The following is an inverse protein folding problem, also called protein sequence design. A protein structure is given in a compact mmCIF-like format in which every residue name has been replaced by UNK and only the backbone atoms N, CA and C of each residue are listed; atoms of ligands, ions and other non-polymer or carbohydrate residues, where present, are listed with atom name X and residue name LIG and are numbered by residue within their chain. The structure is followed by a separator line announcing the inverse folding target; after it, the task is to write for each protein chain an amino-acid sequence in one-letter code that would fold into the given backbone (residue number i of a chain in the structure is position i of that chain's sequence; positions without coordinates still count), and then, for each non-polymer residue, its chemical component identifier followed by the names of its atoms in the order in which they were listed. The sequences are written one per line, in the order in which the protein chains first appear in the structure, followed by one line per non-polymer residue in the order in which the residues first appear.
data_IF_270010057191
#
_entry.id   IF_270010057191
#
_cell.length_a   1.000
_cell.length_b   1.000
_cell.length_c   1.000
_cell.angle_alpha   90.00
_cell.angle_beta   90.00
_cell.angle_gamma   90.00
#
_symmetry.space_group_name_H-M   'P 1'
#
loop_
_entity.id
_entity.type
_entity.pdbx_description
1 polymer ?
#
# COMPACT_ATOMS: atom_id res chain seq x y z
N UNK A 1 37.72 -74.43 45.37
CA UNK A 1 35.86 -75.29 45.57
C UNK A 1 34.76 -73.73 45.79
N UNK A 2 33.78 -73.97 44.75
CA UNK A 2 32.55 -73.58 45.47
C UNK A 2 32.44 -72.30 45.53
N UNK A 3 31.52 -71.69 44.24
CA UNK A 3 30.49 -71.12 44.33
C UNK A 3 30.08 -70.02 44.93
N UNK A 4 29.76 -68.45 44.62
CA UNK A 4 28.41 -67.57 44.59
C UNK A 4 28.90 -66.86 43.49
N UNK A 5 28.02 -66.85 41.61
CA UNK A 5 26.42 -66.29 41.60
C UNK A 5 26.23 -65.41 41.92
N UNK A 6 25.16 -64.69 40.38
CA UNK A 6 24.24 -63.64 40.21
C UNK A 6 24.78 -62.17 40.56
N UNK A 7 24.41 -61.08 39.89
CA UNK A 7 23.56 -60.60 38.62
C UNK A 7 23.56 -59.46 38.21
N UNK A 8 23.48 -58.63 36.88
CA UNK A 8 22.60 -57.78 36.15
C UNK A 8 23.01 -57.54 35.05
N UNK A 9 23.22 -58.06 33.95
CA UNK A 9 21.63 -57.52 32.62
C UNK A 9 22.10 -56.28 32.02
N UNK A 10 22.81 -56.57 30.97
CA UNK A 10 22.27 -55.66 29.96
C UNK A 10 21.09 -55.63 28.79
N UNK A 11 20.54 -54.50 28.80
CA UNK A 11 19.12 -54.48 28.16
C UNK A 11 19.61 -54.39 26.46
N UNK A 12 19.30 -54.89 25.79
CA UNK A 12 19.53 -55.06 24.36
C UNK A 12 18.54 -54.15 23.75
N UNK A 13 19.04 -52.72 22.93
CA UNK A 13 18.53 -52.26 21.65
C UNK A 13 17.47 -52.51 21.07
N UNK A 14 16.48 -52.30 21.09
CA UNK A 14 15.44 -52.59 20.19
C UNK A 14 15.05 -51.45 19.52
N UNK A 15 15.53 -51.25 18.28
CA UNK A 15 15.43 -49.84 17.33
C UNK A 15 14.09 -50.22 16.80
N UNK A 16 13.25 -49.40 17.68
CA UNK A 16 11.69 -49.10 16.93
C UNK A 16 12.03 -47.59 15.72
N UNK A 17 12.12 -48.20 14.50
CA UNK A 17 11.71 -47.49 13.24
C UNK A 17 10.36 -47.34 13.25
N UNK A 18 9.94 -46.30 13.93
CA UNK A 18 8.72 -45.89 13.54
C UNK A 18 8.39 -45.27 12.12
N UNK A 19 7.96 -46.62 10.96
CA UNK A 19 7.39 -46.08 9.95
C UNK A 19 6.39 -44.92 9.93
N UNK A 20 6.20 -44.20 9.35
CA UNK A 20 5.64 -42.76 9.18
C UNK A 20 5.00 -43.10 8.31
N UNK A 21 3.45 -43.71 8.30
CA UNK A 21 2.23 -44.36 7.69
C UNK A 21 2.53 -42.85 6.51
N UNK A 22 3.11 -43.08 5.32
CA UNK A 22 3.03 -42.52 4.35
C UNK A 22 1.40 -42.46 4.01
N UNK A 23 0.21 -41.20 4.18
CA UNK A 23 -1.32 -41.47 3.60
C UNK A 23 -0.96 -42.08 2.32
N UNK A 24 -2.37 -42.79 1.68
CA UNK A 24 -2.53 -43.19 0.18
C UNK A 24 -2.82 -41.72 -0.42
N UNK A 25 -1.96 -41.78 -1.53
CA UNK A 25 -2.67 -41.01 -2.78
C UNK A 25 -4.16 -40.52 -2.24
N UNK A 26 -4.57 -39.49 -3.12
CA UNK A 26 -5.75 -39.34 -2.67
C UNK A 26 -6.18 -39.53 -4.61
N UNK A 27 -7.45 -39.94 -4.76
CA UNK A 27 -7.85 -40.03 -6.32
C UNK A 27 -9.61 -39.69 -6.17
N UNK A 28 -9.33 -38.64 -6.88
CA UNK A 28 -11.08 -37.39 -7.24
C UNK A 28 -11.16 -37.63 -8.23
N UNK A 29 -12.20 -38.71 -8.91
CA UNK A 29 -12.81 -38.87 -10.09
C UNK A 29 -13.66 -37.24 -10.59
N UNK A 30 -13.99 -37.33 -11.97
CA UNK A 30 -14.46 -35.96 -12.27
C UNK A 30 -15.43 -36.08 -13.30
N UNK A 31 -16.15 -35.39 -14.11
CA UNK A 31 -16.34 -35.56 -15.35
C UNK A 31 -16.43 -34.41 -16.38
N UNK A 32 -15.04 -34.18 -17.00
CA UNK A 32 -14.69 -33.06 -18.16
C UNK A 32 -16.27 -32.90 -19.19
N UNK A 33 -16.75 -33.84 -19.81
CA UNK A 33 -18.24 -33.95 -20.30
C UNK A 33 -19.15 -34.92 -20.44
N UNK A 34 -19.82 -35.38 -20.55
CA UNK A 34 -20.65 -36.56 -20.49
C UNK A 34 -19.90 -37.46 -21.42
N UNK A 35 -19.64 -38.96 -21.05
CA UNK A 35 -18.42 -39.76 -21.65
C UNK A 35 -17.00 -39.45 -21.66
N UNK A 36 -16.91 -38.48 -21.31
CA UNK A 36 -15.45 -38.11 -20.95
C UNK A 36 -15.22 -38.27 -19.54
N UNK A 37 -14.91 -39.01 -18.80
CA UNK A 37 -14.52 -38.84 -17.25
C UNK A 37 -12.53 -38.56 -17.07
N UNK A 38 -12.14 -37.59 -16.18
CA UNK A 38 -11.24 -37.51 -15.26
C UNK A 38 -10.98 -37.92 -14.25
N UNK A 39 -9.80 -38.60 -13.99
CA UNK A 39 -9.07 -38.73 -12.47
C UNK A 39 -8.12 -37.59 -12.02
N UNK A 40 -8.11 -37.00 -10.48
CA UNK A 40 -6.73 -35.97 -10.13
C UNK A 40 -6.74 -37.01 -9.17
N UNK A 41 -5.00 -37.33 -8.78
CA UNK A 41 -4.64 -37.95 -8.31
C UNK A 41 -3.40 -36.95 -7.34
N UNK A 42 -3.70 -36.94 -5.79
CA UNK A 42 -2.93 -36.13 -5.10
C UNK A 42 -2.19 -36.98 -3.94
N UNK A 43 -0.72 -36.81 -4.38
CA UNK A 43 0.43 -37.65 -3.42
C UNK A 43 0.06 -36.94 -2.34
N UNK A 44 0.41 -37.71 -1.50
CA UNK A 44 0.89 -37.40 0.20
C UNK A 44 2.17 -36.76 0.57
N UNK A 45 2.47 -36.28 1.74
CA UNK A 45 3.67 -36.06 2.08
C UNK A 45 3.22 -34.31 2.12
N UNK A 46 4.75 -33.64 2.65
CA UNK A 46 4.49 -32.43 2.60
C UNK A 46 5.12 -31.87 1.34
N UNK A 47 5.09 -32.17 0.24
CA UNK A 47 4.66 -31.43 -0.90
C UNK A 47 4.26 -32.78 -1.39
N UNK A 48 2.94 -31.72 -1.63
CA UNK A 48 2.17 -32.41 -3.14
C UNK A 48 2.23 -32.41 -3.89
N UNK A 49 2.02 -33.52 -4.48
CA UNK A 49 1.94 -33.85 -6.34
C UNK A 49 0.96 -33.88 -7.04
N UNK A 50 0.37 -33.06 -7.51
CA UNK A 50 -1.21 -33.32 -8.38
C UNK A 50 -0.98 -33.43 -9.78
N UNK A 51 -1.62 -34.90 -10.10
CA UNK A 51 -1.84 -34.96 -11.63
C UNK A 51 -3.01 -35.65 -11.71
N UNK A 52 -3.25 -35.43 -13.55
CA UNK A 52 -4.48 -35.95 -13.94
C UNK A 52 -4.25 -36.66 -14.85
N UNK A 53 -5.57 -37.78 -14.74
CA UNK A 53 -5.41 -38.49 -16.32
C UNK A 53 -7.37 -38.67 -16.74
N UNK A 54 -7.18 -38.58 -18.23
CA UNK A 54 -7.99 -37.89 -19.13
C UNK A 54 -8.37 -39.40 -19.82
N UNK A 55 -10.08 -39.88 -19.50
CA UNK A 55 -10.33 -41.65 -19.62
C UNK A 55 -9.38 -42.46 -19.45
N UNK A 56 -8.75 -43.29 -20.31
CA UNK A 56 -7.57 -44.23 -20.37
C UNK A 56 -6.51 -43.65 -21.16
N UNK A 57 -6.05 -42.36 -21.15
CA UNK A 57 -5.04 -41.18 -21.58
C UNK A 57 -3.82 -41.42 -20.49
N UNK A 58 -2.69 -40.96 -20.84
CA UNK A 58 -1.47 -40.79 -19.84
C UNK A 58 -1.73 -39.70 -19.03
N UNK A 59 -1.04 -39.95 -17.43
CA UNK A 59 -0.94 -39.18 -16.82
C UNK A 59 -0.70 -38.24 -17.12
N UNK A 60 -0.97 -36.85 -16.33
CA UNK A 60 -0.08 -35.37 -16.82
C UNK A 60 -0.21 -34.93 -15.59
N UNK A 61 1.11 -34.66 -15.57
CA UNK A 61 1.47 -33.39 -14.44
C UNK A 61 0.88 -32.21 -14.23
N UNK A 62 0.02 -31.40 -13.06
CA UNK A 62 -0.90 -30.39 -13.15
C UNK A 62 0.19 -29.59 -12.01
N UNK A 63 0.96 -30.33 -10.83
CA UNK A 63 2.50 -29.61 -10.57
C UNK A 63 2.44 -29.83 -9.03
N UNK A 64 3.37 -29.13 -8.19
CA UNK A 64 3.88 -29.02 -6.73
C UNK A 64 2.73 -28.34 -6.03
N UNK A 65 2.57 -28.53 -5.13
CA UNK A 65 1.67 -27.96 -4.18
C UNK A 65 2.66 -27.85 -2.35
N UNK A 66 2.50 -26.73 -1.67
CA UNK A 66 3.86 -26.59 -0.83
C UNK A 66 3.19 -27.52 0.44
N UNK A 67 3.24 -27.29 1.60
CA UNK A 67 2.72 -27.91 3.10
C UNK A 67 1.26 -27.98 3.16
N UNK A 68 0.41 -26.93 2.46
CA UNK A 68 -0.78 -27.66 2.87
C UNK A 68 -1.59 -28.16 2.06
N UNK A 69 -2.43 -28.92 2.39
CA UNK A 69 -3.15 -30.19 1.89
C UNK A 69 -4.07 -29.42 0.85
N UNK A 70 -3.70 -29.79 -0.37
CA UNK A 70 -4.65 -29.69 -1.83
C UNK A 70 -6.04 -29.80 -0.77
N UNK A 71 -7.42 -29.53 -0.58
CA UNK A 71 -8.47 -29.86 -0.07
C UNK A 71 -9.80 -29.58 -0.47
N UNK A 72 -9.46 -28.99 -2.04
CA UNK A 72 -10.73 -28.44 -2.86
C UNK A 72 -10.23 -28.73 -4.07
N UNK A 73 -11.27 -29.59 -4.92
CA UNK A 73 -11.14 -29.95 -5.85
C UNK A 73 -12.63 -29.99 -6.97
N UNK A 74 -12.16 -28.93 -7.93
CA UNK A 74 -13.99 -28.54 -8.46
C UNK A 74 -13.81 -28.62 -10.12
N UNK A 75 -14.89 -28.98 -10.81
CA UNK A 75 -15.10 -29.14 -12.12
C UNK A 75 -15.83 -28.23 -12.54
N UNK A 76 -15.94 -27.45 -13.43
CA UNK A 76 -16.36 -26.16 -13.87
C UNK A 76 -16.03 -25.48 -15.10
N UNK A 77 -17.06 -25.32 -15.94
CA UNK A 77 -16.87 -24.77 -17.56
C UNK A 77 -16.04 -22.93 -17.22
N UNK A 78 -15.14 -22.96 -17.14
CA UNK A 78 -14.77 -21.72 -16.63
C UNK A 78 -14.85 -20.70 -18.22
N UNK A 79 -14.54 -21.24 -19.49
CA UNK A 79 -14.45 -20.74 -20.40
C UNK A 79 -15.57 -20.48 -21.18
N UNK A 80 -16.36 -20.95 -21.00
CA UNK A 80 -17.76 -21.71 -21.43
C UNK A 80 -17.85 -22.49 -22.71
N UNK A 81 -16.55 -23.42 -22.92
CA UNK A 81 -16.49 -24.14 -24.13
C UNK A 81 -17.63 -25.71 -24.60
N UNK A 82 -17.88 -25.85 -23.30
CA UNK A 82 -18.42 -27.22 -22.90
C UNK A 82 -18.15 -28.38 -22.06
N UNK A 83 -16.46 -28.12 -22.00
CA UNK A 83 -15.86 -28.75 -21.58
C UNK A 83 -15.46 -28.11 -19.85
N UNK A 84 -15.60 -28.94 -18.75
CA UNK A 84 -15.19 -28.67 -17.49
C UNK A 84 -13.83 -28.85 -17.04
N UNK A 85 -13.12 -27.40 -16.56
CA UNK A 85 -11.94 -27.51 -16.63
C UNK A 85 -11.47 -28.02 -14.76
N UNK A 86 -10.37 -27.33 -14.50
CA UNK A 86 -10.29 -28.08 -13.20
C UNK A 86 -9.87 -26.98 -12.53
N UNK A 87 -10.30 -26.60 -10.75
CA UNK A 87 -9.50 -25.83 -9.64
C UNK A 87 -9.02 -26.65 -9.25
N UNK A 88 -7.80 -26.74 -8.57
CA UNK A 88 -7.24 -27.08 -7.51
C UNK A 88 -6.87 -25.81 -6.28
N UNK A 89 -7.71 -25.93 -5.21
CA UNK A 89 -6.71 -25.39 -4.25
C UNK A 89 -6.92 -25.92 -2.52
N UNK A 90 -6.04 -25.36 -2.26
CA UNK A 90 -5.45 -25.19 -0.72
C UNK A 90 -5.82 -24.20 0.40
N UNK A 91 -6.34 -24.19 1.31
CA UNK A 91 -7.11 -23.55 2.42
C UNK A 91 -6.29 -22.99 3.29
N UNK A 92 -5.21 -24.14 3.60
CA UNK A 92 -4.15 -24.41 5.03
C UNK A 92 -5.15 -24.19 6.12
N UNK A 93 -6.40 -24.48 6.40
CA UNK A 93 -7.57 -24.39 7.16
C UNK A 93 -7.71 -22.88 7.75
N UNK A 94 -7.55 -22.18 6.62
CA UNK A 94 -7.62 -21.00 6.90
C UNK A 94 -9.28 -20.79 6.16
N UNK A 95 -9.86 -19.28 5.87
CA UNK A 95 -10.72 -18.92 5.30
C UNK A 95 -10.38 -18.43 3.56
N UNK A 96 -9.12 -18.49 3.28
CA UNK A 96 -8.38 -18.06 2.02
C UNK A 96 -8.15 -19.53 1.53
N UNK A 97 -8.86 -19.50 0.02
CA UNK A 97 -8.28 -20.69 -0.51
C UNK A 97 -7.63 -20.14 -1.72
N UNK A 98 -6.28 -20.69 -2.02
CA UNK A 98 -5.25 -20.19 -2.51
C UNK A 98 -5.39 -21.69 -3.77
N UNK A 99 -5.84 -21.03 -4.85
CA UNK A 99 -6.37 -22.02 -5.88
C UNK A 99 -4.99 -22.05 -7.37
N UNK A 100 -5.29 -23.02 -8.28
CA UNK A 100 -4.81 -22.75 -9.12
C UNK A 100 -5.50 -23.65 -10.23
N UNK A 101 -5.73 -22.87 -11.70
CA UNK A 101 -6.73 -22.91 -12.48
C UNK A 101 -6.03 -24.22 -13.68
N UNK A 102 -6.85 -24.82 -14.24
CA UNK A 102 -6.61 -25.55 -15.62
C UNK A 102 -7.63 -25.93 -16.16
N UNK A 103 -7.14 -25.10 -17.75
CA UNK A 103 -8.50 -25.36 -18.72
C UNK A 103 -8.03 -26.16 -19.75
N UNK A 104 -8.79 -27.21 -19.43
CA UNK A 104 -9.58 -28.43 -20.41
C UNK A 104 -8.97 -28.07 -22.12
N UNK A 105 -8.16 -28.18 -22.91
CA UNK A 105 -8.01 -28.46 -24.33
C UNK A 105 -8.63 -29.57 -25.23
N UNK A 106 -9.40 -29.64 -25.37
CA UNK A 106 -10.02 -30.86 -26.59
C UNK A 106 -9.12 -31.12 -27.64
N UNK A 107 -8.23 -29.81 -28.05
CA UNK A 107 -7.77 -30.47 -29.81
C UNK A 107 -6.22 -31.08 -28.50
N UNK A 108 -6.07 -31.21 -27.60
CA UNK A 108 -4.99 -32.31 -27.30
C UNK A 108 -5.16 -33.05 -25.74
N UNK A 109 -6.25 -32.96 -25.73
CA UNK A 109 -6.59 -34.07 -24.40
C UNK A 109 -6.20 -33.62 -23.55
N UNK A 110 -5.73 -32.33 -23.14
CA UNK A 110 -4.61 -31.88 -22.14
C UNK A 110 -5.28 -31.15 -21.08
N UNK A 111 -4.96 -30.80 -20.03
CA UNK A 111 -5.51 -29.27 -18.98
C UNK A 111 -3.75 -28.21 -19.56
N UNK A 112 -4.59 -27.20 -19.49
CA UNK A 112 -3.33 -25.99 -19.40
C UNK A 112 -3.95 -24.74 -18.56
N UNK A 113 -2.83 -24.45 -17.56
CA UNK A 113 -2.94 -24.00 -16.55
C UNK A 113 -2.91 -22.35 -16.93
N UNK A 114 -3.64 -22.01 -16.17
CA UNK A 114 -4.04 -20.51 -16.32
C UNK A 114 -3.30 -19.87 -15.28
N UNK A 115 -1.92 -19.54 -16.04
CA UNK A 115 -1.18 -18.40 -15.33
C UNK A 115 -1.49 -17.27 -14.66
N UNK A 116 -1.29 -16.59 -12.97
CA UNK A 116 -1.82 -15.42 -12.97
C UNK A 116 -0.95 -14.28 -13.57
N UNK A 117 -1.68 -13.78 -14.20
CA UNK A 117 -1.10 -12.60 -14.97
C UNK A 117 0.22 -11.68 -14.70
N UNK A 118 -0.29 -10.93 -12.75
CA UNK A 118 0.65 -10.07 -12.55
C UNK A 118 1.13 -10.31 -10.94
N UNK A 119 2.46 -10.41 -10.55
CA UNK A 119 2.60 -10.30 -8.91
C UNK A 119 2.54 -9.31 -8.56
N UNK A 120 2.18 -8.34 -8.68
CA UNK A 120 2.04 -6.99 -7.90
C UNK A 120 0.51 -6.95 -7.64
N UNK A 121 -0.37 -7.74 -7.61
CA UNK A 121 -1.78 -7.87 -7.90
C UNK A 121 -2.14 -8.10 -6.52
N UNK A 122 -3.26 -7.09 -5.60
CA UNK A 122 -3.16 -7.46 -4.61
C UNK A 122 -3.80 -8.64 -3.84
N UNK A 123 -4.16 -9.69 -4.36
CA UNK A 123 -4.44 -11.24 -3.97
C UNK A 123 -3.14 -11.90 -4.48
N UNK A 124 -2.14 -11.59 -5.30
CA UNK A 124 -0.66 -11.86 -5.34
C UNK A 124 -1.19 -13.38 -5.97
N UNK A 125 -2.32 -13.76 -6.83
CA UNK A 125 -2.89 -15.16 -6.81
C UNK A 125 -4.37 -15.55 -7.17
N UNK A 126 -4.93 -16.44 -7.83
CA UNK A 126 -6.06 -16.70 -7.09
C UNK A 126 -6.63 -16.87 -6.18
N UNK A 127 -6.94 -16.10 -5.24
CA UNK A 127 -7.76 -16.67 -3.88
C UNK A 127 -8.89 -16.42 -4.05
N UNK A 128 -9.50 -17.22 -3.51
CA UNK A 128 -10.86 -17.52 -3.25
C UNK A 128 -11.87 -17.28 -5.08
N UNK A 129 -11.56 -18.00 -6.04
CA UNK A 129 -11.97 -17.64 -7.00
C UNK A 129 -13.26 -17.52 -7.30
N UNK A 130 -14.14 -17.05 -8.01
CA UNK A 130 -15.56 -17.03 -8.47
C UNK A 130 -15.63 -16.93 -9.68
N UNK A 131 -15.68 -18.32 -10.97
CA UNK A 131 -15.84 -18.38 -11.67
C UNK A 131 -17.53 -17.62 -12.16
N UNK A 132 -17.77 -16.31 -13.28
CA UNK A 132 -18.53 -16.05 -13.67
C UNK A 132 -19.58 -17.06 -14.36
N UNK A 133 -20.84 -17.29 -14.08
CA UNK A 133 -21.72 -18.49 -14.75
C UNK A 133 -22.13 -18.30 -16.54
N UNK A 134 -21.78 -16.89 -16.98
CA UNK A 134 -22.55 -16.69 -18.35
C UNK A 134 -21.38 -16.39 -19.04
N UNK A 135 -19.96 -15.47 -18.59
CA UNK A 135 -18.91 -15.55 -19.41
C UNK A 135 -17.69 -16.00 -18.62
N UNK A 136 -16.63 -15.53 -19.59
CA UNK A 136 -15.54 -16.11 -19.54
C UNK A 136 -14.37 -15.02 -18.33
N UNK A 137 -15.40 -14.83 -17.36
CA UNK A 137 -14.38 -14.00 -16.38
C UNK A 137 -14.06 -14.85 -14.85
N UNK A 138 -13.17 -14.09 -14.07
CA UNK A 138 -12.99 -14.94 -13.32
C UNK A 138 -12.88 -13.55 -12.24
N UNK A 139 -13.76 -13.96 -10.78
CA UNK A 139 -13.37 -12.46 -9.81
C UNK A 139 -12.78 -13.56 -8.61
N UNK A 140 -11.96 -12.33 -8.09
CA UNK A 140 -10.89 -13.02 -6.96
C UNK A 140 -11.03 -12.21 -5.68
N UNK A 141 -10.71 -12.42 -4.46
CA UNK A 141 -11.21 -11.48 -3.30
C UNK A 141 -10.42 -12.06 -2.59
N UNK A 142 -9.24 -11.42 -1.85
CA UNK A 142 -8.65 -11.93 -0.64
C UNK A 142 -8.68 -10.73 0.22
N UNK A 143 -8.84 -11.50 1.74
CA UNK A 143 -8.25 -10.02 2.93
C UNK A 143 -7.25 -11.21 4.04
N UNK A 144 -6.17 -10.41 3.71
CA UNK A 144 -4.96 -11.28 4.85
C UNK A 144 -4.98 -9.82 6.36
N UNK A 145 -5.84 -9.28 6.24
CA UNK A 145 -6.06 -8.05 7.87
C UNK A 145 -7.49 -7.27 7.31
N UNK A 146 -6.97 -6.64 8.10
CA UNK A 146 -8.33 -5.21 8.16
C UNK A 146 -7.68 -3.89 6.73
N UNK A 147 -6.28 -4.06 6.93
CA UNK A 147 -5.67 -3.08 6.00
C UNK A 147 -5.26 -3.62 4.82
N UNK A 148 -5.58 -4.97 4.46
CA UNK A 148 -4.68 -5.92 3.56
C UNK A 148 -5.94 -6.72 3.11
N UNK A 149 -6.61 -5.93 2.13
CA UNK A 149 -7.44 -7.30 1.31
C UNK A 149 -7.28 -6.66 -0.09
N UNK A 150 -8.02 -6.90 -0.74
CA UNK A 150 -8.78 -6.63 -2.53
C UNK A 150 -9.76 -7.77 -3.34
N UNK A 151 -9.96 -6.95 -4.07
CA UNK A 151 -10.89 -7.46 -5.40
C UNK A 151 -10.34 -7.47 -6.45
N UNK A 152 -10.33 -8.25 -7.36
CA UNK A 152 -10.18 -8.38 -8.82
C UNK A 152 -10.66 -9.03 -9.87
N UNK A 153 -10.51 -8.59 -10.92
CA UNK A 153 -11.24 -9.38 -12.13
C UNK A 153 -10.62 -9.46 -13.48
N UNK A 154 -10.75 -11.02 -13.94
CA UNK A 154 -10.22 -10.94 -14.66
C UNK A 154 -10.92 -11.31 -15.96
N UNK A 155 -10.55 -11.20 -17.06
CA UNK A 155 -10.80 -11.99 -18.84
C UNK A 155 -9.96 -13.17 -19.12
N UNK A 156 -10.68 -14.02 -19.14
CA UNK A 156 -10.13 -15.15 -20.17
C UNK A 156 -10.19 -15.42 -21.67
N UNK A 157 -9.14 -14.81 -22.20
CA UNK A 157 -8.62 -15.28 -24.07
C UNK A 157 -8.70 -16.33 -23.96
N UNK A 158 -8.91 -16.60 -25.70
CA UNK A 158 -9.43 -17.74 -25.97
C UNK A 158 -8.21 -18.92 -25.88
N UNK A 159 -6.95 -18.01 -25.92
CA UNK A 159 -5.88 -18.62 -25.92
C UNK A 159 -5.43 -19.28 -24.60
N UNK A 160 -6.24 -19.17 -23.66
CA UNK A 160 -6.26 -19.34 -21.71
C UNK A 160 -5.33 -18.46 -21.22
N UNK A 161 -5.49 -17.06 -21.89
CA UNK A 161 -4.12 -16.30 -20.92
C UNK A 161 -5.62 -15.43 -19.95
N UNK A 162 -5.32 -14.99 -18.66
CA UNK A 162 -5.99 -14.56 -18.24
C UNK A 162 -5.42 -12.79 -18.26
N UNK A 163 -6.56 -11.66 -18.37
CA UNK A 163 -6.14 -10.47 -18.37
C UNK A 163 -6.69 -10.00 -16.96
N UNK A 164 -6.30 -8.79 -16.48
CA UNK A 164 -6.59 -7.78 -15.23
C UNK A 164 -7.57 -7.12 -16.00
N UNK A 165 -8.55 -6.55 -15.81
CA UNK A 165 -9.33 -5.54 -15.86
C UNK A 165 -9.96 -4.60 -15.29
N UNK A 166 -10.27 -5.04 -13.82
CA UNK A 166 -10.05 -4.40 -12.44
C UNK A 166 -9.58 -4.93 -11.11
N UNK A 167 -8.55 -4.34 -10.28
CA UNK A 167 -8.32 -4.34 -9.15
C UNK A 167 -9.16 -3.38 -7.94
N UNK A 168 -8.92 -3.94 -7.35
CA UNK A 168 -9.17 -2.93 -5.80
C UNK A 168 -8.61 -3.39 -4.70
N UNK A 169 -8.26 -2.09 -3.96
CA UNK A 169 -7.41 -2.60 -2.89
C UNK A 169 -7.37 -0.77 -1.97
N UNK A 170 -6.94 -0.59 -0.98
CA UNK A 170 -6.59 0.68 0.36
C UNK A 170 -5.39 0.95 0.03
N UNK A 171 -5.14 2.34 0.29
CA UNK A 171 -3.99 3.38 0.42
C UNK A 171 -4.15 4.26 1.58
N UNK A 172 -2.92 4.62 2.72
CA UNK A 172 -3.29 5.47 3.34
C UNK A 172 -2.34 6.58 2.27
N UNK A 173 -2.83 8.09 3.20
CA UNK A 173 -2.41 8.94 2.13
C UNK A 173 -2.09 10.18 2.93
N UNK A 174 -0.88 11.05 3.10
CA UNK A 174 -0.49 12.09 3.44
C UNK A 174 -0.62 12.00 5.08
N UNK A 175 -1.90 13.08 5.56
CA UNK A 175 -2.19 13.33 6.76
C UNK A 175 -3.41 12.73 6.78
N UNK A 176 -4.13 11.64 6.46
CA UNK A 176 -5.63 11.50 6.22
C UNK A 176 -5.53 10.06 7.22
N UNK A 177 -6.81 10.29 7.88
CA UNK A 177 -6.88 8.94 9.03
C UNK A 177 -7.55 7.94 8.19
N UNK A 178 -8.20 7.97 7.45
CA UNK A 178 -8.76 6.51 6.79
C UNK A 178 -8.18 6.28 5.20
N UNK A 179 -8.05 5.20 5.13
CA UNK A 179 -7.60 4.52 4.17
C UNK A 179 -8.54 4.89 3.04
N UNK A 180 -8.05 5.48 1.79
CA UNK A 180 -8.82 5.72 0.88
C UNK A 180 -8.76 4.33 -0.11
N UNK A 181 -10.45 4.05 -1.00
CA UNK A 181 -10.25 2.93 -1.72
C UNK A 181 -9.66 3.55 -2.89
N UNK A 182 -9.22 2.42 -3.31
CA UNK A 182 -8.48 2.23 -4.85
C UNK A 182 -8.74 1.26 -6.07
N UNK A 183 -9.78 1.88 -7.45
CA UNK A 183 -10.17 1.20 -8.25
C UNK A 183 -8.90 1.34 -9.14
N UNK A 184 -8.41 -0.18 -10.02
CA UNK A 184 -7.70 -0.13 -11.01
C UNK A 184 -7.95 -0.20 -11.73
N UNK A 185 -8.12 0.48 -13.31
CA UNK A 185 -8.70 0.41 -14.64
C UNK A 185 -7.74 -0.28 -15.42
N UNK A 186 -7.58 -1.68 -16.00
CA UNK A 186 -6.82 -1.65 -16.95
C UNK A 186 -7.11 -2.02 -18.63
N UNK A 187 -6.26 -1.48 -19.49
CA UNK A 187 -6.18 -1.74 -20.70
C UNK A 187 -6.45 -3.32 -21.61
N UNK A 188 -6.88 -2.91 -22.76
CA UNK A 188 -6.33 -4.44 -23.22
C UNK A 188 -5.11 -5.38 -23.39
N UNK A 189 -4.31 -4.31 -23.50
CA UNK A 189 -2.77 -4.77 -23.27
C UNK A 189 -1.87 -4.95 -21.94
N UNK A 190 -2.90 -4.85 -20.89
CA UNK A 190 -2.42 -4.82 -19.48
C UNK A 190 -2.25 -4.01 -19.02
N UNK A 191 -1.57 -2.74 -19.58
CA UNK A 191 -1.25 -1.29 -18.58
C UNK A 191 -2.35 -0.88 -17.99
N UNK A 192 -2.21 -0.12 -16.82
CA UNK A 192 -3.33 0.80 -16.50
C UNK A 192 -3.79 1.71 -16.84
N UNK A 193 -5.06 1.89 -16.86
CA UNK A 193 -5.45 3.05 -17.52
C UNK A 193 -5.69 4.10 -16.89
N UNK A 194 -6.14 4.02 -15.76
CA UNK A 194 -6.41 4.80 -14.28
C UNK A 194 -6.43 4.00 -13.30
N UNK A 195 -6.43 4.80 -11.83
CA UNK A 195 -6.90 4.66 -10.96
C UNK A 195 -7.80 5.66 -10.42
N UNK A 196 -8.86 5.26 -10.41
CA UNK A 196 -10.53 6.24 -8.90
C UNK A 196 -9.44 5.87 -7.52
N UNK A 197 -9.40 6.93 -7.27
CA UNK A 197 -9.11 7.10 -5.62
C UNK A 197 -10.68 7.85 -4.98
N UNK A 198 -11.35 6.59 -4.24
CA UNK A 198 -12.44 7.53 -3.34
C UNK A 198 -12.19 7.56 -1.58
N UNK A 199 -13.02 8.39 -0.78
CA UNK A 199 -12.75 8.37 0.15
C UNK A 199 -11.93 9.59 0.74
N UNK A 200 -11.87 9.56 2.26
CA UNK A 200 -10.74 10.64 2.79
C UNK A 200 -9.75 10.55 1.92
N UNK A 201 -9.20 11.66 1.93
CA UNK A 201 -8.03 12.31 0.90
C UNK A 201 -8.14 11.34 -0.23
N UNK A 202 -9.47 11.94 -1.19
CA UNK A 202 -9.67 11.81 -2.86
C UNK A 202 -8.71 13.34 -3.40
N UNK A 203 -7.58 12.93 -3.86
CA UNK A 203 -6.32 14.14 -4.51
C UNK A 203 -7.13 14.37 -5.48
N UNK A 204 -7.94 14.19 -6.21
CA UNK A 204 -8.57 14.88 -7.70
C UNK A 204 -10.19 14.31 -7.59
N UNK A 205 -10.96 15.17 -7.48
CA UNK A 205 -12.42 15.00 -7.77
C UNK A 205 -12.16 14.91 -9.09
N UNK A 206 -13.15 14.03 -9.39
CA UNK A 206 -13.49 13.97 -11.12
C UNK A 206 -12.44 14.33 -11.42
N UNK A 207 -10.85 13.87 -11.58
CA UNK A 207 -9.62 14.35 -12.06
C UNK A 207 -9.40 15.48 -12.12
N UNK A 208 -10.30 16.75 -11.06
CA UNK A 208 -10.09 18.34 -11.52
C UNK A 208 -8.77 18.63 -10.59
N UNK A 209 -7.66 19.16 -10.91
CA UNK A 209 -7.04 20.18 -10.40
C UNK A 209 -7.47 20.71 -9.12
N UNK A 210 -7.66 20.65 -7.84
CA UNK A 210 -7.88 21.53 -7.04
C UNK A 210 -7.02 22.65 -6.25
N UNK A 211 -5.90 23.28 -7.05
CA UNK A 211 -4.81 24.17 -7.04
C UNK A 211 -4.81 24.86 -7.70
N UNK A 212 -4.39 26.51 -7.57
CA UNK A 212 -4.03 27.03 -8.52
C UNK A 212 -3.31 27.05 -9.82
N UNK A 213 -2.04 26.64 -8.94
CA UNK A 213 -0.87 25.74 -10.13
C UNK A 213 -0.54 24.73 -8.74
N UNK A 214 -0.65 23.59 -9.98
CA UNK A 214 -0.03 22.05 -9.74
C UNK A 214 1.94 21.94 -10.48
N UNK A 215 2.62 21.89 -9.72
CA UNK A 215 4.05 21.81 -10.42
C UNK A 215 4.31 20.13 -10.70
N UNK A 216 4.35 19.88 -11.33
CA UNK A 216 4.52 18.35 -12.51
C UNK A 216 6.25 18.38 -12.45
N UNK A 217 6.66 17.20 -11.84
CA UNK A 217 7.53 16.71 -12.47
C UNK A 217 8.31 15.28 -12.50
N UNK A 218 9.35 15.04 -13.64
CA UNK A 218 9.58 13.89 -14.54
C UNK A 218 9.70 12.51 -13.67
N UNK A 219 10.47 13.05 -12.35
CA UNK A 219 10.70 12.25 -11.02
C UNK A 219 9.88 12.19 -9.76
N UNK A 220 9.77 11.01 -9.04
CA UNK A 220 9.20 11.42 -7.68
C UNK A 220 9.93 11.44 -6.66
N UNK A 221 10.54 12.67 -6.96
CA UNK A 221 11.43 13.38 -5.79
C UNK A 221 11.33 14.87 -5.29
N UNK A 222 11.55 14.92 -4.29
CA UNK A 222 11.07 16.11 -3.64
C UNK A 222 12.04 17.32 -3.86
N UNK A 223 13.21 17.20 -4.73
CA UNK A 223 14.00 17.96 -5.10
C UNK A 223 14.03 18.19 -6.93
N UNK A 224 13.07 17.47 -7.40
CA UNK A 224 13.22 17.29 -8.46
C UNK A 224 12.63 18.96 -9.10
N UNK A 225 13.12 19.42 -10.33
CA UNK A 225 12.36 20.75 -10.77
C UNK A 225 11.33 20.25 -11.58
N UNK A 226 9.96 21.22 -11.19
CA UNK A 226 9.07 21.19 -12.14
C UNK A 226 9.25 21.52 -13.60
N UNK A 227 9.28 20.35 -14.40
CA UNK A 227 8.86 20.89 -16.00
C UNK A 227 8.10 21.23 -16.54
N UNK A 228 6.64 21.05 -15.84
CA UNK A 228 5.39 21.56 -16.72
C UNK A 228 4.58 22.48 -15.11
N UNK A 229 3.28 22.50 -15.45
CA UNK A 229 2.06 22.83 -14.37
C UNK A 229 1.02 22.66 -15.01
N UNK A 230 -0.06 22.44 -13.80
CA UNK A 230 -0.85 22.41 -14.17
C UNK A 230 -2.22 23.28 -13.94
N UNK A 231 -3.34 23.69 -14.19
CA UNK A 231 -4.25 25.12 -13.79
C UNK A 231 -5.27 24.42 -13.13
N UNK A 232 -5.92 25.00 -11.77
CA UNK A 232 -6.97 24.72 -11.30
C UNK A 232 -7.97 23.93 -12.35
N UNK A 233 -8.64 23.15 -12.32
CA UNK A 233 -9.95 22.73 -12.91
C UNK A 233 -9.40 21.98 -14.18
N UNK A 234 -7.94 21.71 -14.66
CA UNK A 234 -7.61 21.21 -15.33
C UNK A 234 -7.61 19.38 -15.13
N UNK A 235 -8.04 18.75 -16.02
CA UNK A 235 -8.25 17.19 -15.75
C UNK A 235 -6.94 16.64 -15.73
N UNK A 236 -6.59 14.97 -14.89
CA UNK A 236 -5.59 14.48 -14.68
C UNK A 236 -6.07 13.06 -14.34
N UNK A 237 -5.33 12.23 -14.82
CA UNK A 237 -5.34 10.70 -14.55
C UNK A 237 -4.80 10.28 -14.42
N UNK A 238 -5.04 9.44 -12.60
CA UNK A 238 -3.92 8.93 -11.93
C UNK A 238 -3.80 7.48 -12.85
N UNK A 239 -2.51 7.47 -12.54
CA UNK A 239 -2.33 6.00 -13.28
C UNK A 239 -0.98 5.17 -12.75
N UNK A 240 -0.56 5.53 -12.03
CA UNK A 240 0.49 4.67 -10.64
C UNK A 240 0.59 5.35 -9.35
N UNK A 241 0.94 5.00 -8.47
CA UNK A 241 0.98 4.92 -6.99
C UNK A 241 2.14 5.00 -6.26
N UNK A 242 2.88 5.44 -5.49
CA UNK A 242 3.71 5.65 -4.79
C UNK A 242 3.39 6.18 -3.38
N UNK A 243 2.68 5.93 -2.74
CA UNK A 243 1.93 5.81 -1.53
C UNK A 243 3.42 5.94 -0.47
N UNK A 244 2.52 7.27 1.12
CA UNK A 244 1.84 8.15 0.76
C UNK A 244 1.54 9.08 0.16
N UNK A 245 2.99 9.85 -0.56
CA UNK A 245 3.38 10.83 -0.99
C UNK A 245 2.82 11.13 -2.51
N UNK A 246 3.25 10.15 -3.37
CA UNK A 246 3.49 10.41 -5.02
C UNK A 246 2.64 9.85 -5.75
N UNK A 247 1.56 10.95 -6.16
CA UNK A 247 0.88 10.13 -7.82
C UNK A 247 1.87 10.48 -9.03
N UNK A 248 1.49 9.37 -9.74
CA UNK A 248 1.90 9.24 -11.42
C UNK A 248 0.53 9.71 -12.04
N UNK A 249 0.70 11.28 -12.33
CA UNK A 249 -0.86 11.64 -13.91
C UNK A 249 -0.09 11.74 -15.47
N UNK A 250 -1.14 11.02 -15.84
CA UNK A 250 -1.49 11.27 -17.16
C UNK A 250 -1.85 12.80 -17.60
N UNK A 251 -1.16 13.85 -18.26
CA UNK A 251 -1.55 15.10 -18.30
C UNK A 251 -1.98 15.45 -19.98
N UNK A 252 -2.80 15.72 -20.85
CA UNK A 252 -3.15 16.42 -21.63
C UNK A 252 -2.70 17.61 -22.01
N UNK A 253 -1.51 17.75 -22.13
CA UNK A 253 -0.84 19.38 -22.14
C UNK A 253 -1.41 19.87 -23.50
N UNK A 254 -1.92 20.98 -23.57
CA UNK A 254 -2.29 22.10 -24.43
C UNK A 254 -1.36 21.83 -25.85
N UNK A 255 -0.11 22.30 -24.80
CA UNK A 255 0.96 22.61 -26.30
C UNK A 255 2.24 21.25 -26.23
N UNK A 256 2.37 20.02 -25.51
CA UNK A 256 3.23 19.24 -25.43
C UNK A 256 2.42 17.64 -25.79
N UNK A 257 1.59 17.39 -25.91
CA UNK A 257 0.46 16.46 -25.76
C UNK A 257 0.21 15.73 -24.78
N UNK A 258 -0.22 14.65 -24.53
CA UNK A 258 -0.06 13.76 -23.45
C UNK A 258 1.12 13.16 -22.88
N UNK A 259 1.42 13.58 -21.49
CA UNK A 259 2.56 13.39 -20.81
C UNK A 259 2.12 12.65 -19.50
N UNK A 260 3.12 11.91 -18.96
CA UNK A 260 3.17 10.99 -17.63
C UNK A 260 4.26 11.82 -17.04
N UNK A 261 3.81 12.58 -15.40
CA UNK A 261 4.12 13.65 -14.68
C UNK A 261 4.35 12.94 -13.19
N UNK A 262 4.77 13.08 -11.89
CA UNK A 262 4.75 12.58 -10.79
C UNK A 262 4.44 14.43 -10.31
N UNK A 263 3.63 14.17 -9.12
CA UNK A 263 2.85 15.11 -8.33
C UNK A 263 2.88 14.60 -6.99
N UNK A 264 2.79 15.53 -5.78
CA UNK A 264 2.99 15.02 -4.55
C UNK A 264 1.34 15.36 -3.93
N UNK A 265 1.02 14.21 -3.51
CA UNK A 265 -0.16 14.09 -2.76
C UNK A 265 -0.69 15.52 -2.39
N UNK A 266 0.70 16.04 -1.56
CA UNK A 266 0.50 17.45 -0.24
C UNK A 266 0.16 18.57 -1.42
N UNK A 267 1.14 18.63 -2.20
CA UNK A 267 0.67 19.90 -3.14
C UNK A 267 -0.80 20.13 -3.72
N UNK A 268 -1.39 18.52 -3.94
CA UNK A 268 -3.10 18.81 -4.23
C UNK A 268 -3.92 18.68 -3.28
N UNK A 269 -3.20 18.82 -1.82
CA UNK A 269 -3.82 19.37 -0.30
C UNK A 269 -3.82 20.93 0.02
N UNK A 270 -2.36 21.44 -0.06
CA UNK A 270 -2.28 22.88 -0.17
C UNK A 270 -1.67 23.49 -1.04
N UNK A 271 -2.55 24.74 -1.76
CA UNK A 271 -1.73 25.83 -2.67
C UNK A 271 -0.76 26.03 -2.11
N UNK A 272 0.41 26.13 -2.25
CA UNK A 272 1.62 26.64 -1.93
C UNK A 272 2.24 27.63 -2.26
N UNK A 273 1.29 27.80 -4.09
CA UNK A 273 1.77 29.10 -4.83
C UNK A 273 1.03 30.28 -3.84
N UNK A 274 0.00 30.08 -3.76
CA UNK A 274 -0.89 31.22 -2.65
C UNK A 274 -0.49 31.65 -1.41
N UNK A 275 -0.59 30.65 -0.97
CA UNK A 275 0.72 30.81 0.63
C UNK A 275 1.42 31.81 0.77
N UNK A 276 1.06 33.07 2.01
CA UNK A 276 1.84 33.91 2.24
C UNK A 276 2.44 33.79 3.76
N UNK A 277 3.45 33.84 4.37
CA UNK A 277 4.17 33.59 5.26
C UNK A 277 4.64 34.91 6.12
N UNK A 278 4.65 35.45 7.50
CA UNK A 278 3.39 34.75 8.18
C UNK A 278 1.66 35.05 7.63
N UNK A 279 0.59 34.48 7.79
CA UNK A 279 -0.74 34.56 7.80
C UNK A 279 -1.31 35.12 8.82
N UNK A 280 -1.94 35.67 9.49
CA UNK A 280 -2.84 35.63 10.89
C UNK A 280 -3.81 35.84 10.81
N UNK A 281 -4.97 35.23 9.69
CA UNK A 281 -6.59 35.50 9.88
C UNK A 281 -7.42 35.37 11.36
N UNK A 282 -7.80 36.23 11.55
CA UNK A 282 -8.51 36.06 12.72
C UNK A 282 -9.55 35.32 12.63
N UNK A 283 -10.12 34.34 13.95
CA UNK A 283 -9.12 35.13 14.95
C UNK A 283 -8.06 33.75 15.42
N UNK A 284 -7.42 33.18 14.46
CA UNK A 284 -6.30 32.27 15.04
C UNK A 284 -5.06 32.98 14.45
N UNK A 285 -4.19 32.80 15.50
CA UNK A 285 -2.38 33.01 15.36
C UNK A 285 -1.52 31.83 15.47
N UNK A 286 -0.52 31.51 14.42
CA UNK A 286 -0.21 30.19 14.28
C UNK A 286 1.69 31.03 14.93
N UNK A 287 2.02 30.09 15.44
CA UNK A 287 3.78 30.42 16.09
C UNK A 287 4.48 29.34 15.59
N UNK A 288 5.55 29.85 15.11
CA UNK A 288 7.21 28.92 15.31
C UNK A 288 8.20 29.71 15.71
N UNK A 289 8.92 28.30 16.45
CA UNK A 289 10.08 28.53 17.19
C UNK A 289 11.03 27.33 17.37
N UNK A 290 12.06 27.59 17.63
CA UNK A 290 13.18 26.62 17.11
C UNK A 290 14.06 26.98 17.97
N UNK A 291 14.75 25.99 17.98
CA UNK A 291 16.41 26.08 18.77
C UNK A 291 17.18 25.23 17.99
N UNK A 292 17.28 25.37 16.70
CA UNK A 292 18.15 24.89 15.78
C UNK A 292 19.75 25.58 15.97
N UNK A 293 19.76 26.58 16.26
CA UNK A 293 20.95 27.59 16.25
C UNK A 293 21.93 27.00 17.24
N UNK A 294 21.38 26.29 18.76
CA UNK A 294 21.69 25.99 19.43
C UNK A 294 21.57 24.83 19.58
N UNK A 295 22.01 23.76 19.03
CA UNK A 295 21.67 22.16 18.80
C UNK A 295 22.70 21.33 19.72
N UNK A 296 23.60 21.93 20.33
CA UNK A 296 24.40 21.27 21.36
C UNK A 296 24.00 22.33 22.72
N UNK A 297 23.08 22.64 23.04
CA UNK A 297 22.29 23.77 24.69
C UNK A 297 21.59 22.02 24.80
N UNK A 298 21.21 22.30 26.09
CA UNK A 298 20.30 21.43 26.79
C UNK A 298 18.98 21.45 25.79
N UNK A 299 18.18 22.17 25.60
CA UNK A 299 17.19 22.10 24.98
C UNK A 299 17.48 22.53 22.99
N UNK A 300 18.69 22.01 23.12
CA UNK A 300 19.10 22.52 21.60
C UNK A 300 18.07 21.65 20.28
N UNK A 301 17.74 21.66 19.65
CA UNK A 301 17.32 20.67 18.14
C UNK A 301 15.82 20.68 18.49
N UNK A 302 15.27 21.61 19.32
CA UNK A 302 13.79 21.76 19.71
C UNK A 302 13.36 22.34 18.46
N UNK A 303 11.87 21.74 17.93
CA UNK A 303 10.92 22.30 17.10
C UNK A 303 9.89 22.65 17.94
N UNK A 304 9.01 23.67 17.57
CA UNK A 304 8.14 24.34 18.45
C UNK A 304 6.85 24.79 17.98
N UNK A 305 5.53 24.25 17.86
CA UNK A 305 4.30 24.81 16.70
C UNK A 305 3.23 25.07 18.04
N UNK A 306 2.76 26.21 17.70
CA UNK A 306 1.82 27.06 18.52
C UNK A 306 0.65 27.54 18.12
N UNK A 307 -0.65 27.01 18.48
CA UNK A 307 -1.65 27.85 17.54
C UNK A 307 -2.76 28.66 19.05
N UNK A 308 -3.11 30.19 19.27
CA UNK A 308 -3.42 30.50 19.62
C UNK A 308 -4.68 31.51 19.16
N UNK A 309 -5.76 31.21 20.05
CA UNK A 309 -6.96 31.95 19.74
C UNK A 309 -7.11 33.03 20.39
N UNK A 310 -7.04 34.31 19.23
CA UNK A 310 -6.86 35.40 19.70
C UNK A 310 -8.55 35.95 19.40
N UNK A 311 -9.74 35.70 19.55
CA UNK A 311 -10.63 36.23 19.96
C UNK A 311 -11.60 35.75 21.11
N UNK A 312 -12.51 36.59 21.65
CA UNK A 312 -13.45 36.48 22.35
C UNK A 312 -14.54 34.87 22.67
N UNK A 313 -14.27 34.33 21.16
CA UNK A 313 -15.01 33.15 21.21
C UNK A 313 -14.38 31.81 21.24
N UNK A 314 -14.47 30.76 21.37
CA UNK A 314 -14.17 29.51 21.30
C UNK A 314 -14.01 29.11 19.80
N UNK A 315 -12.69 28.44 19.38
CA UNK A 315 -12.59 28.52 17.82
C UNK A 315 -12.31 26.38 18.14
N UNK A 316 -13.18 25.91 17.25
CA UNK A 316 -13.08 24.86 17.33
C UNK A 316 -12.31 23.73 16.54
N UNK A 317 -11.53 23.02 16.39
CA UNK A 317 -10.70 22.55 14.98
C UNK A 317 -10.61 20.82 15.40
N UNK A 318 -11.48 20.57 14.06
CA UNK A 318 -12.33 18.97 14.11
C UNK A 318 -10.82 17.61 13.65
N UNK A 319 -10.27 18.66 12.70
CA UNK A 319 -9.42 17.65 11.95
C UNK A 319 -7.54 18.33 11.61
N UNK A 320 -7.59 19.02 12.39
CA UNK A 320 -6.18 20.15 12.62
C UNK A 320 -5.24 19.45 11.88
N UNK A 321 -4.74 19.63 10.80
CA UNK A 321 -2.94 19.21 9.65
C UNK A 321 -2.57 19.91 9.73
N UNK A 322 -1.30 19.47 10.37
CA UNK A 322 0.47 20.37 10.22
C UNK A 322 1.40 20.27 9.46
N UNK A 323 1.54 21.24 8.25
CA UNK A 323 2.43 20.96 7.50
C UNK A 323 3.77 22.22 7.26
N UNK A 324 4.42 21.25 7.06
CA UNK A 324 5.85 22.56 6.79
C UNK A 324 5.90 23.05 5.53
N UNK A 325 6.07 24.24 5.24
CA UNK A 325 6.27 24.91 4.00
C UNK A 325 7.69 25.34 4.23
N UNK A 326 8.56 24.40 3.03
CA UNK A 326 10.04 24.70 2.94
C UNK A 326 9.92 25.31 1.67
N UNK A 327 10.77 26.43 2.15
CA UNK A 327 11.34 27.38 0.50
C UNK A 327 13.22 26.97 0.69
N UNK A 328 13.56 26.56 -0.64
CA UNK A 328 15.08 26.38 -0.55
C UNK A 328 15.89 27.49 -1.62
N UNK A 329 16.89 27.92 -1.53
CA UNK A 329 17.21 29.18 -1.50
C UNK A 329 17.10 29.29 -3.04
N UNK A 330 16.75 28.24 -4.09
CA UNK A 330 15.96 28.93 -5.51
C UNK A 330 14.55 29.89 -5.33
N UNK A 331 13.78 29.58 -4.19
CA UNK A 331 12.60 29.66 -4.30
C UNK A 331 11.37 28.68 -4.33
N UNK A 332 12.19 27.61 -4.41
CA UNK A 332 10.96 26.35 -4.76
C UNK A 332 10.77 26.08 -3.29
N UNK A 333 8.80 25.85 -3.71
CA UNK A 333 8.52 25.86 -2.62
C UNK A 333 8.36 23.95 -2.30
N UNK A 334 8.33 23.68 -1.17
CA UNK A 334 8.10 21.92 -0.95
C UNK A 334 6.95 22.09 0.19
N UNK A 335 5.90 21.62 0.13
CA UNK A 335 5.24 21.18 1.28
C UNK A 335 5.57 19.77 2.18
N UNK A 336 5.31 19.54 3.04
CA UNK A 336 6.00 18.24 3.57
C UNK A 336 4.67 18.00 4.97
N UNK A 337 4.11 16.94 5.18
CA UNK A 337 3.19 16.07 5.75
C UNK A 337 3.96 16.34 7.18
N UNK A 338 3.41 16.54 8.80
CA UNK A 338 4.22 16.43 9.95
C UNK A 338 3.16 16.36 10.83
N UNK A 339 1.84 16.43 10.96
CA UNK A 339 1.05 15.76 12.18
C UNK A 339 -0.34 16.10 11.61
N UNK A 340 -0.83 14.65 11.67
CA UNK A 340 -2.62 14.95 12.36
C UNK A 340 -2.89 14.76 13.52
N UNK A 341 -3.54 15.83 14.46
CA UNK A 341 -4.24 16.31 15.48
C UNK A 341 -5.61 15.99 15.56
N UNK A 342 -5.98 15.31 16.50
CA UNK A 342 -6.97 15.08 17.24
C UNK A 342 -8.17 16.63 16.79
N UNK A 343 -9.57 16.36 17.59
CA UNK A 343 -10.32 17.70 17.34
C UNK A 343 -10.18 17.91 18.93
N UNK A 344 -9.97 19.54 19.15
CA UNK A 344 -9.74 20.30 20.13
C UNK A 344 -10.51 21.95 19.83
N UNK A 345 -10.79 22.34 21.03
CA UNK A 345 -11.79 23.85 20.94
C UNK A 345 -10.59 24.57 21.83
N UNK A 346 -10.32 25.35 20.85
CA UNK A 346 -9.59 26.64 21.54
C UNK A 346 -10.44 27.57 22.07
N UNK A 347 -10.40 27.90 23.35
CA UNK A 347 -11.15 29.06 24.29
C UNK A 347 -10.25 30.46 24.46
N UNK A 348 -10.98 31.17 24.33
CA UNK A 348 -9.74 33.02 24.22
C UNK A 348 -8.42 32.86 24.75
N UNK A 349 -7.71 33.25 24.30
CA UNK A 349 -6.44 33.50 25.02
C UNK A 349 -5.77 32.13 25.22
N UNK A 350 -5.95 31.28 24.92
CA UNK A 350 -5.50 29.60 25.40
C UNK A 350 -4.90 29.46 24.13
N UNK A 351 -3.39 29.53 23.95
CA UNK A 351 -2.56 29.14 23.41
C UNK A 351 -2.78 26.99 23.20
N UNK A 352 -3.11 26.66 22.03
CA UNK A 352 -2.72 24.55 22.25
C UNK A 352 -1.21 24.94 21.53
N UNK A 353 -0.65 23.54 22.26
CA UNK A 353 0.65 23.26 21.76
C UNK A 353 0.21 22.32 20.74
N UNK A 354 0.64 22.30 19.45
CA UNK A 354 0.78 21.51 18.22
C UNK A 354 1.90 20.60 17.82
N UNK A 355 2.96 21.02 18.52
CA UNK A 355 4.24 20.41 18.82
C UNK A 355 5.09 20.88 19.57
N UNK A 356 5.96 20.48 20.10
CA UNK A 356 7.22 20.42 21.19
C UNK A 356 8.02 19.62 20.88
N UNK A 357 8.99 18.77 20.28
CA UNK A 357 9.43 17.49 20.10
C UNK A 357 10.82 17.92 19.62
N UNK A 358 11.76 17.47 20.47
CA UNK A 358 13.77 17.40 19.92
C UNK A 358 13.25 16.70 18.26
N UNK A 359 14.17 16.85 17.63
CA UNK A 359 14.71 16.30 16.47
C UNK A 359 15.48 15.44 16.74
N UNK A 360 15.28 14.18 16.34
CA UNK A 360 16.17 13.23 16.38
C UNK A 360 17.16 12.61 15.30
N UNK A 361 18.24 12.08 15.42
CA UNK A 361 19.01 11.16 14.08
C UNK A 361 18.82 9.79 14.28
N UNK A 362 17.46 8.46 13.64
CA UNK A 362 17.49 8.04 13.64
C UNK A 362 17.01 6.81 12.77
N UNK A 363 16.58 5.67 12.61
CA UNK A 363 16.46 4.98 11.14
C UNK A 363 14.80 4.97 11.88
N UNK A 364 14.31 5.56 10.73
CA UNK A 364 12.98 5.06 10.21
C UNK A 364 12.07 3.87 9.96
N UNK A 365 11.03 3.64 9.41
CA UNK A 365 10.14 2.61 9.57
C UNK A 365 10.75 1.62 8.45
N UNK A 366 11.35 2.36 7.54
CA UNK A 366 12.08 2.05 6.26
C UNK A 366 13.32 1.50 6.56
N UNK A 367 13.87 1.52 7.80
CA UNK A 367 15.12 1.44 8.09
C UNK A 367 16.38 2.49 7.80
N UNK A 368 15.69 3.19 6.93
CA UNK A 368 16.76 4.52 6.29
C UNK A 368 17.33 5.23 7.65
N UNK A 369 18.00 5.87 7.79
CA UNK A 369 18.67 7.07 8.67
C UNK A 369 17.84 8.35 8.27
N UNK A 370 16.85 9.20 9.01
CA UNK A 370 16.25 10.14 9.34
C UNK A 370 16.10 11.21 10.29
N UNK A 371 15.70 12.70 9.95
CA UNK A 371 15.50 13.15 11.39
C UNK A 371 13.93 12.98 11.33
N UNK A 372 13.65 12.70 12.76
CA UNK A 372 12.49 12.36 13.19
C UNK A 372 11.93 12.95 14.50
N UNK A 373 10.64 13.69 14.56
CA UNK A 373 10.11 13.83 15.54
C UNK A 373 9.18 12.82 16.36
N UNK A 374 9.39 13.05 17.79
CA UNK A 374 8.60 12.02 18.11
C UNK A 374 6.78 12.52 18.60
N UNK A 375 5.97 12.09 17.84
CA UNK A 375 4.43 12.55 17.79
C UNK A 375 4.22 11.88 19.26
N UNK A 376 4.28 12.43 20.51
CA UNK A 376 3.69 11.84 21.84
C UNK A 376 3.88 10.83 22.60
N UNK A 377 5.09 10.48 22.26
CA UNK A 377 5.48 8.63 22.36
C UNK A 377 4.76 7.70 21.44
N UNK A 378 3.59 8.12 20.75
CA UNK A 378 3.13 7.00 19.79
C UNK A 378 3.91 6.79 18.91
N UNK A 379 4.38 7.56 18.26
CA UNK A 379 5.41 7.28 16.61
C UNK A 379 6.55 8.50 16.29
N UNK A 380 7.11 8.09 15.26
CA UNK A 380 8.34 8.82 15.23
C UNK A 380 7.73 8.98 13.51
N UNK A 381 7.90 10.61 13.40
CA UNK A 381 7.62 11.09 12.25
C UNK A 381 8.68 11.61 11.51
N UNK A 382 8.91 11.34 10.02
CA UNK A 382 10.22 12.37 9.14
C UNK A 382 9.76 13.82 9.18
N UNK A 383 10.85 14.49 10.18
CA UNK A 383 10.96 16.01 10.18
C UNK A 383 10.91 17.16 8.95
N UNK A 384 11.56 16.20 7.61
CA UNK A 384 11.96 16.90 6.85
C UNK A 384 11.92 15.40 5.67
N UNK A 385 11.21 15.95 4.19
CA UNK A 385 11.96 15.18 3.29
C UNK A 385 13.29 14.56 3.41
N UNK A 386 13.41 13.93 2.12
CA UNK A 386 14.91 13.68 1.41
C UNK A 386 15.26 14.86 0.60
N UNK A 387 15.56 15.92 1.20
CA UNK A 387 16.02 17.65 1.10
C UNK A 387 17.79 17.35 0.38
N UNK A 388 17.71 18.36 -0.73
CA UNK A 388 19.25 18.39 -1.76
C UNK A 388 20.04 19.15 -0.38
N UNK A 389 21.34 19.25 0.21
CA UNK A 389 21.71 19.79 0.96
C UNK A 389 21.73 21.39 0.28
N UNK A 390 21.47 22.32 1.57
CA UNK A 390 21.41 23.88 0.88
C UNK A 390 20.78 24.62 2.19
N UNK A 391 20.72 25.77 1.98
CA UNK A 391 19.77 26.70 2.97
C UNK A 391 18.21 27.34 2.69
N UNK A 392 17.51 26.69 3.70
CA UNK A 392 16.24 26.80 3.76
C UNK A 392 15.60 27.60 4.50
N UNK A 393 14.31 28.26 4.12
CA UNK A 393 13.65 28.72 5.36
C UNK A 393 12.41 27.35 5.55
N UNK A 394 11.86 27.87 6.60
CA UNK A 394 10.53 26.94 6.93
C UNK A 394 9.33 27.68 7.32
N UNK A 395 8.14 27.53 7.44
CA UNK A 395 7.00 27.95 8.05
C UNK A 395 6.46 26.76 8.01
N UNK A 396 5.31 26.95 9.33
CA UNK A 396 4.53 26.14 9.34
C UNK A 396 3.02 26.42 8.77
N UNK A 397 2.21 25.29 8.18
CA UNK A 397 0.67 25.81 7.80
C UNK A 397 -0.05 24.82 8.62
N UNK A 398 -1.14 25.42 9.09
CA UNK A 398 -2.51 24.81 9.50
C UNK A 398 -2.81 24.42 8.59
N UNK A 399 -3.81 23.73 8.40
CA UNK A 399 -5.16 23.34 7.63
C UNK A 399 -5.96 22.66 8.88
N UNK A 400 -7.24 22.76 8.09
CA UNK A 400 -8.79 21.95 9.07
C UNK A 400 -10.07 21.77 8.05
N UNK A 401 -10.08 21.17 7.27
CA UNK A 401 -10.79 21.22 5.95
C UNK A 401 -11.99 20.94 6.65
N UNK A 402 -13.10 21.97 6.03
CA UNK A 402 -14.17 22.24 6.76
C UNK A 402 -14.74 22.96 7.49
N UNK A 403 -13.41 23.38 8.59
CA UNK A 403 -14.01 24.27 9.44
C UNK A 403 -12.22 25.63 9.85
N UNK A 404 -11.62 25.83 9.04
CA UNK A 404 -10.78 26.57 8.26
C UNK A 404 -11.27 27.01 7.20
N UNK A 405 -11.57 28.19 7.21
CA UNK A 405 -11.76 28.92 5.55
C UNK A 405 -10.72 28.90 4.68
N UNK A 406 -9.26 29.23 5.15
CA UNK A 406 -8.74 29.31 4.30
C UNK A 406 -7.13 29.09 5.61
N UNK A 407 -6.09 28.52 5.23
CA UNK A 407 -4.75 27.86 5.82
C UNK A 407 -4.32 28.93 6.40
N UNK A 408 -3.63 28.48 7.16
CA UNK A 408 -2.87 29.42 8.70
C UNK A 408 -1.17 29.35 8.37
N UNK A 409 -0.52 30.22 8.25
CA UNK A 409 0.56 30.24 8.40
C UNK A 409 1.23 30.85 9.08
N UNK A 410 2.51 30.13 9.28
CA UNK A 410 3.47 31.04 11.09
C UNK A 410 4.50 31.75 10.57
N UNK A 411 5.05 32.49 11.47
CA UNK A 411 6.38 33.27 10.46
C UNK A 411 7.35 31.92 10.46
N UNK A 412 8.34 32.80 9.72
CA UNK A 412 9.38 31.70 9.30
C UNK A 412 10.55 31.47 9.87
N UNK A 413 11.32 30.46 9.80
CA UNK A 413 12.69 30.46 10.30
C UNK A 413 13.73 30.06 9.39
N UNK A 414 15.54 29.82 9.82
CA UNK A 414 15.94 29.60 8.47
C UNK A 414 16.96 28.38 9.19
N UNK A 415 17.43 27.81 8.04
CA UNK A 415 18.09 26.01 8.93
C UNK A 415 19.08 26.36 7.11
N UNK A 416 20.48 25.65 7.37
CA UNK A 416 20.96 24.64 6.40
C UNK A 416 20.97 23.58 7.19
N UNK A 417 20.85 22.53 5.80
CA UNK A 417 20.51 21.22 5.64
C UNK A 417 21.74 20.48 4.73
N UNK A 418 22.25 19.37 5.61
CA UNK A 418 21.65 18.41 6.47
C UNK A 418 21.51 19.02 8.16
N UNK A 419 20.98 19.10 8.84
CA UNK A 419 20.93 19.05 10.06
C UNK A 419 21.86 18.52 11.00
N UNK A 420 22.52 18.88 12.09
CA UNK A 420 23.45 18.67 12.93
C UNK A 420 22.94 16.91 13.10
N UNK A 421 23.95 15.87 13.74
CA UNK A 421 22.89 14.21 13.63
C UNK A 421 23.17 14.43 15.64
N UNK A 422 21.90 14.52 16.16
CA UNK A 422 21.47 13.96 17.47
C UNK A 422 21.22 12.47 17.38
N UNK A 423 21.69 11.24 18.29
CA UNK A 423 20.94 10.56 18.30
C UNK A 423 19.84 10.40 19.55
N UNK A 424 19.06 9.73 19.20
CA UNK A 424 17.73 9.62 20.70
C UNK A 424 18.52 9.35 21.51
N UNK A 425 17.92 9.61 22.98
CA UNK A 425 18.40 9.95 24.65
C UNK A 425 17.96 8.30 24.71
N UNK A 426 19.08 7.96 25.40
CA UNK A 426 19.15 6.44 25.82
C UNK A 426 17.97 6.25 26.83
N UNK A 427 17.15 5.22 26.90
CA UNK A 427 15.73 5.03 27.22
C UNK A 427 16.49 4.50 28.32
#
# INVERSE_FOLDING_TARGET
MKRIFLVAALAACAGQVQAQVQAAPRNVPFSIKAGLPGVVTVSSGDTQQATVRVGDGPEQPLGSFDADAVDQIQAVDINHDGYRDLILGQSGGSTQLFARLFLYRPDHGTFQEIVHPDPSSPCRGFVNPVIDEKQAVIHVACRYGAASNGFEDYVLGSDGTARATSWGTQALFGLESEAAELSYRFREDGSIDRIDIEGEGSPLEGGAVPVSKLDLTDTPDVNATPTMAATEGEHLDVVALRPPDWLQVRYASKTAGVALKWVRYADLRVDKHRLVAPSSPRPLTLDLADTLADWNGEDGGQFIVSVANTSDAPVALNAPRVWLLLTNAQGHRIVHPLYQRDADTLLPANPLGLARDPIVWAAGEDGKPAYLLNDNGYSNVPFLPALAPGKYRAAVVLTDPGNLAQPIVSNEISFDYPLPQRPPASQ
#
